data_IF_725783997344
#
_entry.id   IF_725783997344
#
_cell.length_a   1.000
_cell.length_b   1.000
_cell.length_c   1.000
_cell.angle_alpha   90.00
_cell.angle_beta   90.00
_cell.angle_gamma   90.00
#
_symmetry.space_group_name_H-M   'P 1'
#
loop_
_entity.id
_entity.type
_entity.pdbx_description
1 polymer ?
#
# COMPACT_ATOMS: atom_id res chain seq x y z
N UNK A 1 0.25 -1.28 37.15
CA UNK A 1 0.82 -1.51 35.76
C UNK A 1 -0.29 -1.27 34.61
N UNK A 2 -0.01 0.24 34.30
CA UNK A 2 -0.48 0.80 33.46
C UNK A 2 -0.28 0.74 32.04
N UNK A 3 -0.93 -0.04 31.46
CA UNK A 3 -0.98 -0.27 29.76
C UNK A 3 -1.53 1.07 29.31
N UNK A 4 -0.64 1.78 28.97
CA UNK A 4 -0.93 2.83 28.25
C UNK A 4 -0.98 2.07 26.97
N UNK A 5 -2.23 1.68 25.96
CA UNK A 5 -1.95 1.36 24.63
C UNK A 5 -2.18 3.10 23.96
N UNK A 6 -0.58 3.48 23.63
CA UNK A 6 -0.39 4.42 22.72
C UNK A 6 -1.94 3.81 21.77
N UNK A 7 -2.19 4.74 21.03
CA UNK A 7 -3.61 4.69 20.18
C UNK A 7 -2.14 4.36 19.38
N UNK A 8 -2.87 2.91 18.16
CA UNK A 8 -1.53 1.90 17.18
C UNK A 8 -1.53 2.98 16.56
N UNK A 9 -0.30 2.99 16.22
CA UNK A 9 0.34 4.13 14.83
C UNK A 9 -0.03 3.62 13.48
N UNK A 10 -0.35 4.81 12.73
CA UNK A 10 -0.66 4.33 11.10
C UNK A 10 0.81 3.89 10.90
N UNK A 11 1.06 3.31 9.83
CA UNK A 11 2.16 2.55 9.07
C UNK A 11 1.96 2.30 7.90
N UNK A 12 2.80 1.97 7.16
CA UNK A 12 2.53 2.22 5.45
C UNK A 12 4.01 0.90 4.88
N UNK A 13 3.27 0.19 4.00
CA UNK A 13 4.19 -0.89 3.44
C UNK A 13 3.82 -0.94 1.99
N UNK A 14 5.59 -0.11 1.45
CA UNK A 14 5.91 0.24 -0.08
C UNK A 14 6.01 -0.78 -0.73
N UNK A 15 4.70 -2.04 -1.89
CA UNK A 15 5.35 -2.60 -2.54
C UNK A 15 5.49 -1.92 -3.90
N UNK A 16 6.81 -2.34 -4.10
CA UNK A 16 7.77 -2.19 -5.68
C UNK A 16 8.17 -3.54 -6.35
N UNK A 17 7.87 -3.45 -7.64
CA UNK A 17 8.71 -4.50 -8.53
C UNK A 17 10.19 -4.68 -8.64
N UNK A 18 11.14 -5.40 -8.41
CA UNK A 18 12.18 -5.73 -8.93
C UNK A 18 13.08 -5.68 -9.94
N UNK A 19 11.73 -5.42 -11.17
CA UNK A 19 12.33 -5.27 -12.32
C UNK A 19 11.76 -4.29 -13.44
N UNK A 20 11.75 -2.92 -12.44
CA UNK A 20 11.42 -1.99 -13.27
C UNK A 20 12.32 -1.05 -13.83
N UNK A 21 12.22 0.02 -14.64
CA UNK A 21 12.70 0.35 -15.68
C UNK A 21 13.60 1.59 -14.64
N UNK A 22 14.62 2.16 -15.42
CA UNK A 22 15.14 3.37 -14.76
C UNK A 22 13.81 4.26 -14.56
N UNK A 23 13.23 4.86 -15.25
CA UNK A 23 12.46 5.96 -15.05
C UNK A 23 11.61 5.74 -13.99
N UNK A 24 10.72 4.51 -13.89
CA UNK A 24 10.33 4.02 -12.77
C UNK A 24 10.66 3.70 -11.54
N UNK A 25 11.82 3.68 -11.92
CA UNK A 25 12.73 3.62 -9.93
C UNK A 25 12.99 5.08 -9.47
N UNK A 26 12.89 5.92 -10.35
CA UNK A 26 13.18 7.82 -9.96
C UNK A 26 11.68 8.01 -9.22
N UNK A 27 10.79 7.11 -9.98
CA UNK A 27 9.32 7.76 -9.48
C UNK A 27 9.37 6.82 -7.71
N UNK A 28 9.67 5.80 -7.56
CA UNK A 28 9.53 4.65 -6.45
C UNK A 28 10.16 5.85 -5.52
N UNK A 29 11.47 5.94 -5.81
CA UNK A 29 12.24 7.02 -4.74
C UNK A 29 12.00 8.09 -4.60
N UNK A 30 10.82 8.75 -5.54
CA UNK A 30 9.89 9.97 -4.71
C UNK A 30 9.22 9.64 -3.49
N UNK A 31 8.21 8.48 -4.34
CA UNK A 31 7.29 8.19 -3.53
C UNK A 31 7.78 7.93 -2.16
N UNK A 32 8.59 6.73 -1.82
CA UNK A 32 9.65 6.49 -1.01
C UNK A 32 10.22 7.96 -0.15
N UNK A 33 10.37 8.81 -0.56
CA UNK A 33 10.70 10.16 0.09
C UNK A 33 9.64 10.46 0.72
N UNK A 34 8.39 10.80 0.01
CA UNK A 34 7.30 11.32 0.34
C UNK A 34 6.73 10.57 1.66
N UNK A 35 7.10 9.43 1.50
CA UNK A 35 6.59 8.49 2.91
C UNK A 35 7.42 8.63 3.94
N UNK A 36 8.61 8.93 3.88
CA UNK A 36 9.68 9.02 4.67
C UNK A 36 9.69 10.50 5.57
N UNK A 37 9.56 11.50 4.67
CA UNK A 37 8.66 12.70 5.22
C UNK A 37 7.83 12.73 6.29
N UNK A 38 6.57 11.99 5.98
CA UNK A 38 4.94 12.03 6.68
C UNK A 38 5.80 10.81 8.12
N UNK A 39 6.56 10.31 7.83
CA UNK A 39 7.57 9.79 9.02
C UNK A 39 7.95 10.57 10.23
N UNK A 40 8.89 12.05 9.15
CA UNK A 40 9.51 12.53 10.12
C UNK A 40 8.57 13.58 10.81
N UNK A 41 7.34 13.93 9.83
CA UNK A 41 6.25 14.62 10.63
C UNK A 41 5.55 14.23 11.40
N UNK A 42 5.62 12.90 11.60
CA UNK A 42 4.77 12.39 12.41
C UNK A 42 3.15 11.91 12.45
N UNK A 43 2.48 11.87 11.14
CA UNK A 43 1.90 11.08 10.33
C UNK A 43 1.50 10.02 10.10
N UNK A 44 2.86 9.69 10.01
CA UNK A 44 2.80 7.86 9.50
C UNK A 44 4.25 7.69 11.15
N UNK A 45 4.01 6.62 11.71
CA UNK A 45 4.71 6.00 12.46
C UNK A 45 5.91 5.25 11.94
N UNK A 46 6.04 4.20 11.17
CA UNK A 46 6.79 3.74 10.22
C UNK A 46 6.36 3.89 8.41
N UNK A 47 7.32 3.23 7.94
CA UNK A 47 7.02 2.89 6.56
C UNK A 47 8.24 2.21 6.62
N UNK A 48 7.93 0.71 5.39
CA UNK A 48 8.37 -0.45 4.90
C UNK A 48 8.30 -0.27 3.60
N UNK A 49 10.23 -0.44 2.71
CA UNK A 49 9.55 -0.79 1.16
C UNK A 49 9.55 -2.56 0.79
N UNK A 50 8.92 -3.14 0.14
CA UNK A 50 9.23 -4.42 0.24
C UNK A 50 9.43 -4.42 -1.87
N UNK A 51 10.41 -5.05 -1.79
CA UNK A 51 10.44 -5.81 -3.18
C UNK A 51 9.69 -6.89 -3.72
N UNK A 52 8.60 -6.94 -4.73
CA UNK A 52 7.92 -8.02 -5.18
C UNK A 52 7.94 -8.63 -6.67
N UNK A 53 7.62 -9.68 -7.15
CA UNK A 53 7.88 -10.16 -8.30
C UNK A 53 6.63 -9.49 -9.28
N UNK A 54 6.88 -9.40 -10.61
CA UNK A 54 5.89 -8.89 -11.05
C UNK A 54 4.99 -9.77 -11.23
N UNK A 55 5.03 -11.29 -11.34
CA UNK A 55 4.29 -12.28 -11.64
C UNK A 55 4.22 -13.64 -11.23
N UNK A 56 3.31 -14.09 -9.65
CA UNK A 56 3.42 -14.96 -9.00
C UNK A 56 2.22 -16.07 -9.57
N UNK A 57 2.76 -17.32 -9.50
CA UNK A 57 1.61 -18.27 -9.90
C UNK A 57 0.90 -18.51 -8.79
N UNK A 58 -0.65 -18.43 -9.40
CA UNK A 58 -1.89 -18.85 -8.02
C UNK A 58 -1.84 -20.08 -7.70
N UNK A 59 -1.31 -21.08 -8.49
CA UNK A 59 -1.11 -22.54 -8.34
C UNK A 59 0.57 -22.64 -7.83
N UNK A 60 0.67 -24.15 -7.10
CA UNK A 60 2.02 -24.52 -7.16
C UNK A 60 2.57 -24.55 -5.69
N UNK A 61 3.60 -25.06 -5.49
CA UNK A 61 4.51 -25.13 -4.22
C UNK A 61 5.51 -23.54 -4.30
N UNK A 62 5.59 -22.75 -3.27
CA UNK A 62 6.06 -21.40 -2.97
C UNK A 62 5.73 -20.17 -3.07
N UNK A 63 4.11 -20.39 -3.43
CA UNK A 63 3.02 -18.67 -3.47
C UNK A 63 2.44 -18.54 -2.22
N UNK A 64 2.99 -19.11 -0.77
CA UNK A 64 2.13 -18.78 0.23
C UNK A 64 1.69 -17.52 0.66
N UNK A 65 3.03 -16.65 0.71
CA UNK A 65 3.28 -15.15 0.71
C UNK A 65 2.57 -14.26 0.10
N UNK A 66 2.98 -14.22 -1.05
CA UNK A 66 2.17 -13.08 -1.87
C UNK A 66 0.66 -12.90 -2.46
N UNK A 67 0.00 -14.72 -1.94
CA UNK A 67 -1.60 -15.13 -1.96
C UNK A 67 -1.98 -14.52 -1.14
N UNK A 68 -1.27 -14.78 0.45
CA UNK A 68 -1.95 -14.81 1.48
C UNK A 68 -2.00 -12.85 1.18
N UNK A 69 -1.37 -11.91 1.12
CA UNK A 69 -1.15 -11.01 1.06
C UNK A 69 -2.19 -10.23 0.15
N UNK A 70 -2.11 -11.11 -1.34
CA UNK A 70 -3.31 -10.63 -1.78
C UNK A 70 -4.79 -11.00 -1.65
N UNK A 71 -4.90 -12.19 -0.45
CA UNK A 71 -6.35 -12.21 -0.49
C UNK A 71 -6.44 -11.31 0.67
N UNK A 72 -5.81 -10.57 1.81
CA UNK A 72 -5.91 -9.77 2.48
C UNK A 72 -6.50 -8.08 1.39
N UNK A 73 -5.70 -7.92 0.78
CA UNK A 73 -5.94 -6.71 -0.11
C UNK A 73 -7.08 -7.53 -0.89
N UNK A 74 -7.91 -8.52 -1.40
CA UNK A 74 -8.66 -8.25 -2.20
C UNK A 74 -10.14 -8.61 -0.74
N UNK A 75 -10.10 -8.74 -0.22
CA UNK A 75 -10.83 -8.93 1.30
C UNK A 75 -11.15 -7.62 2.04
N UNK A 76 -10.05 -6.64 1.89
CA UNK A 76 -10.42 -4.77 1.99
C UNK A 76 -10.91 -4.34 0.93
N UNK A 77 -10.81 -4.64 -0.21
CA UNK A 77 -11.32 -4.19 -1.29
C UNK A 77 -12.60 -4.51 -1.76
N UNK A 78 -13.06 -5.77 -1.06
CA UNK A 78 -14.49 -6.32 -1.03
C UNK A 78 -15.50 -5.15 -0.17
N UNK A 79 -14.81 -5.01 1.03
CA UNK A 79 -15.12 -4.45 2.26
C UNK A 79 -15.70 -3.25 1.99
N UNK A 80 -14.66 -2.21 1.33
CA UNK A 80 -14.78 -0.94 0.77
C UNK A 80 -15.25 -0.68 -0.44
N UNK A 81 -16.04 -1.40 -0.88
CA UNK A 81 -16.35 -1.36 -2.23
C UNK A 81 -15.76 -1.10 -3.60
N UNK A 82 -14.30 -1.19 -3.64
CA UNK A 82 -13.69 -0.85 -4.47
C UNK A 82 -13.20 -1.98 -5.43
N UNK A 83 -12.37 -2.01 -6.59
CA UNK A 83 -11.95 -3.11 -7.10
C UNK A 83 -10.25 -2.77 -7.44
N UNK A 84 -9.91 -3.64 -7.15
CA UNK A 84 -8.20 -3.91 -7.42
C UNK A 84 -7.90 -3.97 -8.95
N UNK A 85 -8.78 -4.21 -9.48
CA UNK A 85 -8.59 -4.79 -11.32
C UNK A 85 -8.78 -2.81 -11.91
N UNK A 86 -7.55 -2.54 -12.93
CA UNK A 86 -6.79 -3.36 -13.53
C UNK A 86 -5.78 -3.57 -12.94
N UNK A 87 -5.28 -3.06 -12.16
CA UNK A 87 -3.70 -3.00 -11.49
C UNK A 87 -3.45 -4.21 -11.05
N UNK A 88 -4.31 -5.15 -9.99
CA UNK A 88 -4.03 -6.25 -9.80
C UNK A 88 -4.85 -7.48 -11.03
N UNK A 89 -4.48 -8.06 -11.63
CA UNK A 89 -5.13 -8.96 -12.82
C UNK A 89 -4.05 -10.50 -12.63
N UNK A 90 -5.22 -11.24 -12.88
CA UNK A 90 -5.12 -12.32 -13.22
C UNK A 90 -5.10 -13.14 -15.04
N UNK A 91 -3.84 -13.46 -14.82
CA UNK A 91 -3.35 -14.24 -16.32
C UNK A 91 -3.41 -15.34 -16.68
N UNK A 92 -3.43 -15.95 -17.70
CA UNK A 92 -3.47 -16.68 -18.57
C UNK A 92 -2.43 -17.22 -19.31
N UNK A 93 -1.06 -18.18 -18.44
CA UNK A 93 0.34 -17.90 -19.51
C UNK A 93 1.06 -19.17 -19.39
N UNK A 94 1.60 -19.50 -20.73
CA UNK A 94 2.11 -20.52 -21.14
C UNK A 94 3.46 -20.96 -20.46
N UNK A 95 4.10 -21.98 -19.97
CA UNK A 95 5.32 -21.83 -19.57
C UNK A 95 6.42 -22.27 -21.33
N UNK A 96 7.17 -21.57 -21.46
CA UNK A 96 7.97 -21.92 -22.33
C UNK A 96 8.72 -23.22 -22.68
N UNK A 97 8.81 -23.70 -21.48
CA UNK A 97 9.78 -25.26 -21.03
C UNK A 97 8.59 -26.07 -21.07
N UNK A 98 7.64 -26.23 -20.57
CA UNK A 98 6.82 -27.31 -20.18
C UNK A 98 5.31 -27.36 -21.19
N UNK A 99 5.42 -25.83 -21.89
CA UNK A 99 3.89 -25.84 -22.58
C UNK A 99 2.70 -25.24 -21.92
N UNK A 100 2.54 -26.27 -20.46
CA UNK A 100 1.51 -25.99 -19.63
C UNK A 100 1.28 -24.89 -19.54
N UNK A 101 -0.02 -24.60 -19.21
CA UNK A 101 -1.26 -23.48 -18.92
C UNK A 101 -0.80 -23.36 -17.64
N UNK A 102 -0.53 -21.84 -16.80
CA UNK A 102 -0.57 -21.67 -15.66
C UNK A 102 -1.16 -20.09 -15.47
N UNK A 103 -2.18 -19.89 -14.66
CA UNK A 103 -2.81 -18.89 -14.28
C UNK A 103 -1.66 -17.85 -13.11
N UNK A 104 -1.28 -16.27 -13.26
CA UNK A 104 -0.76 -16.25 -12.66
C UNK A 104 -1.24 -14.55 -12.31
N UNK A 105 -0.71 -13.97 -11.41
CA UNK A 105 -1.44 -13.05 -10.42
C UNK A 105 -0.29 -12.07 -10.88
N UNK A 106 -0.60 -11.10 -11.36
CA UNK A 106 0.17 -9.64 -11.88
C UNK A 106 -0.06 -8.81 -11.21
N UNK A 107 1.06 -8.38 -10.32
CA UNK A 107 1.24 -7.25 -9.44
C UNK A 107 1.74 -6.33 -10.03
N UNK A 108 0.78 -4.46 -9.70
CA UNK A 108 1.36 -3.57 -10.15
C UNK A 108 2.49 -3.35 -9.73
N UNK A 109 3.20 -2.41 -10.87
CA UNK A 109 4.43 -1.65 -10.51
C UNK A 109 5.04 -1.11 -9.27
N UNK A 110 4.01 -0.42 -8.55
CA UNK A 110 4.20 0.21 -7.35
C UNK A 110 2.64 0.13 -6.83
N UNK A 111 2.42 -0.84 -5.28
CA UNK A 111 1.34 -0.70 -4.24
C UNK A 111 1.67 0.32 -3.19
N UNK A 112 0.79 0.15 -2.56
CA UNK A 112 0.91 0.86 -0.84
C UNK A 112 -0.04 0.36 -0.13
N UNK A 113 0.03 0.21 1.17
CA UNK A 113 -1.04 -0.52 1.90
C UNK A 113 -0.79 0.21 3.22
N UNK A 114 -1.68 0.71 3.81
CA UNK A 114 -2.02 1.75 4.94
C UNK A 114 -2.29 0.72 6.10
N UNK A 115 -1.88 0.61 7.01
CA UNK A 115 -1.83 -0.28 8.47
C UNK A 115 -2.32 0.65 9.68
N UNK A 116 -3.68 0.98 10.14
CA UNK A 116 -3.51 1.53 11.56
C UNK A 116 -4.06 0.38 12.79
N UNK A 117 -3.33 0.39 13.37
CA UNK A 117 -3.40 -1.07 14.87
C UNK A 117 -3.13 -1.92 14.46
N UNK A 118 -2.30 -2.58 13.80
CA UNK A 118 -1.91 -3.61 12.63
C UNK A 118 -3.24 -4.45 11.46
N UNK A 119 -4.01 -3.36 11.45
CA UNK A 119 -5.34 -3.78 10.64
C UNK A 119 -5.39 -2.86 9.47
N UNK A 120 -5.46 -3.82 8.11
CA UNK A 120 -5.13 -3.01 6.96
C UNK A 120 -6.35 -2.03 6.32
N UNK A 121 -6.58 -0.35 6.23
CA UNK A 121 -7.19 0.24 6.51
C UNK A 121 -7.68 0.92 4.89
N UNK A 122 -6.06 0.66 4.13
CA UNK A 122 -6.25 1.31 2.49
C UNK A 122 -4.98 0.57 1.46
N UNK A 123 -5.46 0.07 0.83
CA UNK A 123 -4.48 0.04 -0.46
C UNK A 123 -5.06 0.58 -1.53
N UNK A 124 -3.67 1.14 -1.57
CA UNK A 124 -4.03 1.51 -3.18
C UNK A 124 -2.64 1.23 -4.51
N UNK A 125 -2.50 0.95 -5.42
CA UNK A 125 -4.10 1.70 -6.57
C UNK A 125 -5.28 0.41 -6.13
N UNK A 126 -6.40 1.22 -6.83
CA UNK A 126 -7.70 0.59 -6.72
C UNK A 126 -8.46 1.29 -7.90
N UNK A 127 -9.48 0.71 -8.14
CA UNK A 127 -10.43 2.17 -9.26
C UNK A 127 -11.44 1.60 -8.46
N UNK A 128 -12.22 2.73 -8.15
CA UNK A 128 -13.94 3.15 -8.09
C UNK A 128 -14.99 3.62 -8.63
N UNK A 129 -15.76 3.09 -9.00
CA UNK A 129 -17.14 3.72 -9.70
C UNK A 129 -16.61 4.50 -10.72
N UNK A 130 -15.56 4.05 -11.50
CA UNK A 130 -15.14 4.51 -12.90
C UNK A 130 -13.74 6.01 -12.57
N UNK A 131 -13.20 5.95 -11.34
CA UNK A 131 -12.35 6.70 -11.09
C UNK A 131 -10.85 5.53 -10.58
N UNK A 132 -9.39 5.85 -10.94
CA UNK A 132 -8.62 5.09 -10.31
C UNK A 132 -8.26 5.96 -9.14
N UNK A 133 -7.58 5.39 -7.53
CA UNK A 133 -7.15 6.15 -6.83
C UNK A 133 -5.77 5.80 -6.94
N UNK A 134 -4.67 6.38 -7.05
CA UNK A 134 -3.53 6.08 -7.22
C UNK A 134 -2.58 6.51 -6.02
N UNK A 135 -1.21 5.42 -6.00
CA UNK A 135 -0.67 5.74 -4.50
C UNK A 135 -0.30 7.03 -4.28
N UNK A 136 0.30 8.22 -5.24
CA UNK A 136 0.43 9.68 -4.84
C UNK A 136 -0.72 9.97 -4.13
N UNK A 137 -2.20 9.80 -4.88
CA UNK A 137 -3.42 10.68 -4.80
C UNK A 137 -3.17 10.14 -2.98
N UNK A 138 -3.23 8.78 -2.46
CA UNK A 138 -3.13 8.06 -1.35
C UNK A 138 -2.35 8.55 -0.12
N UNK A 139 -1.20 9.23 -0.51
CA UNK A 139 -0.02 10.09 -0.07
C UNK A 139 -0.31 11.18 0.30
N UNK A 140 -0.93 11.89 -0.71
CA UNK A 140 -1.40 13.28 -0.55
C UNK A 140 -2.58 13.62 0.34
N UNK A 141 -3.62 12.59 0.44
CA UNK A 141 -4.46 12.57 1.50
C UNK A 141 -4.15 12.12 2.65
N UNK A 142 -3.22 11.48 3.07
CA UNK A 142 -2.31 10.87 4.71
C UNK A 142 -1.83 11.88 4.70
N UNK A 143 -0.87 13.08 3.99
CA UNK A 143 -0.40 14.24 4.16
C UNK A 143 -1.52 15.34 4.91
N UNK A 144 -2.74 15.51 4.23
CA UNK A 144 -3.60 16.10 4.48
C UNK A 144 -4.32 16.17 5.87
N UNK A 145 -4.65 14.95 6.15
CA UNK A 145 -5.12 14.03 7.21
C UNK A 145 -4.39 14.55 8.62
N UNK A 146 -2.96 14.23 8.31
CA UNK A 146 -2.36 14.60 9.47
C UNK A 146 -1.65 15.63 9.73
N UNK A 147 -2.66 16.74 9.33
CA UNK A 147 -2.55 18.09 9.01
C UNK A 147 -3.38 18.37 10.72
N UNK A 148 -3.25 18.26 11.72
CA UNK A 148 -4.23 18.90 12.74
C UNK A 148 -3.82 19.83 12.75
N UNK A 149 -5.01 20.81 12.78
CA UNK A 149 -4.65 21.83 13.06
C UNK A 149 -3.87 22.56 14.49
N UNK A 150 -2.92 23.50 14.32
CA UNK A 150 -1.86 24.09 15.24
C UNK A 150 -3.76 24.21 16.02
N UNK A 151 -4.08 23.76 16.96
CA UNK A 151 -4.75 24.93 18.15
C UNK A 151 -3.49 25.27 18.90
N UNK A 152 -3.41 26.42 19.10
CA UNK A 152 -2.97 27.60 19.21
C UNK A 152 -3.50 27.16 20.77
N UNK A 153 -2.85 27.06 21.68
CA UNK A 153 -3.38 26.99 23.36
C UNK A 153 -3.10 28.27 23.50
N UNK A 154 -4.30 29.40 23.52
CA UNK A 154 -4.19 30.94 23.73
C UNK A 154 -3.89 30.35 25.15
N UNK A 155 -2.99 31.44 25.67
CA UNK A 155 -2.28 31.91 26.92
C UNK A 155 -3.47 32.93 27.40
N UNK A 156 -4.78 32.48 28.15
CA UNK A 156 -5.15 33.06 28.95
C UNK A 156 -4.65 33.30 30.01
N UNK A 157 -4.38 34.56 29.98
CA UNK A 157 -3.56 35.37 30.80
C UNK A 157 -4.92 35.40 31.40
N UNK A 158 -5.24 35.40 33.18
CA UNK A 158 -6.47 36.48 33.57
C UNK A 158 -5.68 36.88 35.00
N UNK A 159 -5.97 37.58 35.10
CA UNK A 159 -5.75 38.89 36.16
C UNK A 159 -5.09 38.17 37.63
#
# INVERSE_FOLDING_TARGET
MSSSTAPGGRRTTLFVRSDLPAPSQKRCTAIERELQELVCRGVLDDTETVEWEKRVPLQGPGNGTERKLYNEFADWAREAGVCLAPFFDTRLCYSSTTGEKRRELVMPAVCLAVYEDDELVQVAPFADAGRAESVEECIAELAETGTLPDTYSATVSTV
#
